data_IF_761629096279
#
_entry.id   IF_761629096279
#
_cell.length_a   1.000
_cell.length_b   1.000
_cell.length_c   1.000
_cell.angle_alpha   90.00
_cell.angle_beta   90.00
_cell.angle_gamma   90.00
#
_symmetry.space_group_name_H-M   'P 1'
#
loop_
_entity.id
_entity.type
_entity.pdbx_description
1 polymer ?
#
# COMPACT_ATOMS: atom_id res chain seq x y z
N UNK A 1 19.06 17.58 -6.57
CA UNK A 1 18.59 17.07 -7.84
C UNK A 1 17.37 16.17 -7.71
N UNK A 2 16.26 16.91 -7.93
CA UNK A 2 14.84 15.94 -8.18
C UNK A 2 14.72 14.58 -8.98
N UNK A 3 15.03 13.91 -8.20
CA UNK A 3 14.82 12.91 -8.85
C UNK A 3 12.93 12.71 -9.54
N UNK A 4 13.38 12.84 -10.82
CA UNK A 4 11.86 12.89 -11.68
C UNK A 4 11.18 11.43 -11.89
N UNK A 5 9.94 10.99 -11.37
CA UNK A 5 9.74 9.56 -11.45
C UNK A 5 9.07 9.48 -12.27
N UNK A 6 9.29 8.83 -13.56
CA UNK A 6 8.81 8.86 -14.81
C UNK A 6 7.53 7.43 -14.81
N UNK A 7 7.42 6.74 -13.49
CA UNK A 7 6.33 5.85 -13.99
C UNK A 7 6.43 5.71 -12.16
N UNK A 8 4.26 5.00 -12.27
CA UNK A 8 4.14 5.07 -11.32
C UNK A 8 4.69 3.77 -10.28
N UNK A 9 5.57 2.97 -11.28
CA UNK A 9 5.96 1.65 -10.45
C UNK A 9 7.56 2.11 -10.14
N UNK A 10 7.79 3.02 -10.41
CA UNK A 10 9.38 3.61 -9.95
C UNK A 10 8.70 4.34 -8.94
N UNK A 11 7.87 5.33 -8.57
CA UNK A 11 7.54 5.54 -7.18
C UNK A 11 7.49 4.92 -6.11
N UNK A 12 6.89 4.07 -6.38
CA UNK A 12 5.91 2.74 -5.34
C UNK A 12 7.49 2.04 -5.00
N UNK A 13 8.61 2.18 -6.20
CA UNK A 13 9.93 1.54 -5.38
C UNK A 13 11.09 2.31 -4.93
N UNK A 14 10.68 3.84 -4.90
CA UNK A 14 11.48 4.33 -4.63
C UNK A 14 10.54 4.81 -2.95
N UNK A 15 9.80 4.57 -2.75
CA UNK A 15 8.80 5.11 -1.37
C UNK A 15 9.37 3.73 -0.54
N UNK A 16 9.40 2.46 -1.26
CA UNK A 16 9.60 1.22 -0.59
C UNK A 16 10.89 1.31 -0.10
N UNK A 17 12.07 1.74 -0.43
CA UNK A 17 13.52 1.82 -0.73
C UNK A 17 13.80 3.02 0.54
N UNK A 18 13.38 4.37 0.39
CA UNK A 18 13.29 5.71 1.61
C UNK A 18 12.52 4.85 2.88
N UNK A 19 11.68 4.27 2.39
CA UNK A 19 10.77 3.58 3.85
C UNK A 19 12.12 2.31 4.50
N UNK A 20 12.88 1.68 4.33
CA UNK A 20 14.26 0.55 5.00
C UNK A 20 15.00 1.56 5.32
N UNK A 21 15.31 2.29 4.72
CA UNK A 21 16.59 3.40 4.95
C UNK A 21 15.96 4.41 6.22
N UNK A 22 14.42 4.65 6.47
CA UNK A 22 14.59 5.79 7.44
C UNK A 22 14.19 4.15 8.39
N UNK A 23 13.47 3.22 8.50
CA UNK A 23 13.21 2.30 9.52
C UNK A 23 14.03 1.31 8.94
N UNK A 24 15.33 0.85 9.77
CA UNK A 24 16.05 0.07 9.59
C UNK A 24 15.72 -1.24 10.68
N UNK A 25 15.30 -0.67 11.69
CA UNK A 25 14.42 -1.68 12.94
C UNK A 25 13.63 -2.44 11.98
N UNK A 26 12.87 -2.21 11.03
CA UNK A 26 11.76 -2.70 10.37
C UNK A 26 12.30 -4.07 9.86
N UNK A 27 13.36 -4.14 9.10
CA UNK A 27 14.17 -5.02 8.68
C UNK A 27 14.75 -5.75 9.94
N UNK A 28 14.07 -7.28 8.99
CA UNK A 28 14.54 -8.55 10.01
C UNK A 28 15.73 -8.85 9.32
N UNK A 29 16.65 -9.31 10.38
CA UNK A 29 17.98 -10.36 9.93
C UNK A 29 18.28 -11.08 8.71
N UNK A 30 17.12 -11.55 8.12
CA UNK A 30 16.83 -11.94 6.54
C UNK A 30 16.99 -11.04 5.18
N UNK A 31 16.99 -9.71 5.87
CA UNK A 31 16.93 -8.78 4.68
C UNK A 31 15.24 -8.66 4.49
N UNK A 32 14.43 -9.29 5.02
CA UNK A 32 12.58 -8.85 4.82
C UNK A 32 12.25 -7.96 5.64
N UNK A 33 11.27 -7.09 5.38
CA UNK A 33 10.18 -6.10 6.01
C UNK A 33 9.26 -6.47 6.02
N UNK A 34 8.76 -7.38 6.56
CA UNK A 34 6.74 -7.31 6.51
C UNK A 34 6.40 -6.67 6.74
N UNK A 35 6.65 -5.74 7.29
CA UNK A 35 5.73 -4.21 7.47
C UNK A 35 5.68 -3.34 6.55
N UNK A 36 6.77 -3.19 5.68
CA UNK A 36 7.58 -2.27 4.18
C UNK A 36 6.57 -2.84 3.25
N UNK A 37 6.11 -4.33 3.61
CA UNK A 37 5.12 -5.01 2.46
C UNK A 37 3.68 -5.12 2.52
N UNK A 38 3.46 -4.61 4.06
CA UNK A 38 2.14 -4.66 4.19
C UNK A 38 1.83 -2.70 4.09
N UNK A 39 3.13 -1.79 3.99
CA UNK A 39 2.66 -0.24 3.79
C UNK A 39 2.27 -0.17 2.33
N UNK A 40 3.49 -0.87 1.74
CA UNK A 40 3.38 -1.25 0.18
C UNK A 40 2.13 -1.70 -0.33
N UNK A 41 1.14 -2.83 0.04
CA UNK A 41 -0.15 -3.32 -0.41
C UNK A 41 -1.28 -2.65 -0.28
N UNK A 42 -0.99 -1.98 1.17
CA UNK A 42 -2.33 -0.73 1.23
C UNK A 42 -1.76 0.22 0.47
N UNK A 43 -0.86 1.09 0.48
CA UNK A 43 -0.30 2.16 -0.65
C UNK A 43 -1.17 1.92 -2.09
N UNK A 44 -0.56 0.75 -2.53
CA UNK A 44 -1.51 0.17 -4.10
C UNK A 44 -3.16 -0.32 -3.71
N UNK A 45 -3.50 -0.61 -2.81
CA UNK A 45 -4.97 0.01 -2.31
C UNK A 45 -5.63 0.93 -2.47
N UNK A 46 -5.06 1.68 -1.59
CA UNK A 46 -5.49 2.94 -1.68
C UNK A 46 -5.57 3.98 -2.82
N UNK A 47 -4.76 3.44 -3.61
CA UNK A 47 -4.28 4.27 -5.39
C UNK A 47 -4.93 3.62 -5.91
N UNK A 48 -5.63 2.07 -6.00
CA UNK A 48 -6.64 1.38 -6.84
C UNK A 48 -8.03 2.38 -6.51
N UNK A 49 -8.57 2.50 -5.02
CA UNK A 49 -9.54 2.54 -4.51
C UNK A 49 -9.55 4.34 -5.05
N UNK A 50 -8.49 5.25 -5.22
CA UNK A 50 -8.64 6.72 -5.63
C UNK A 50 -8.36 6.75 -7.02
N UNK A 51 -8.70 5.97 -8.30
CA UNK A 51 -8.79 5.61 -9.34
C UNK A 51 -10.60 5.60 -9.70
N UNK A 52 -10.77 6.93 -10.02
CA UNK A 52 -12.23 7.16 -10.74
C UNK A 52 -13.02 5.36 -11.23
N UNK A 53 -13.67 5.02 -10.43
CA UNK A 53 -14.01 4.22 -11.38
C UNK A 53 -15.03 4.81 -12.20
N UNK A 54 -14.97 4.24 -13.47
CA UNK A 54 -15.51 5.11 -14.82
C UNK A 54 -16.73 4.02 -14.40
N UNK A 55 -17.48 4.81 -13.73
CA UNK A 55 -18.91 4.80 -13.49
C UNK A 55 -19.77 4.93 -14.56
N UNK A 56 -19.69 3.72 -15.90
CA UNK A 56 -20.88 3.74 -16.69
C UNK A 56 -22.10 2.86 -15.95
N UNK A 57 -23.26 3.76 -15.39
CA UNK A 57 -24.14 3.80 -14.93
C UNK A 57 -24.89 2.68 -15.72
N UNK A 58 -24.86 1.41 -15.48
CA UNK A 58 -25.74 0.17 -15.99
C UNK A 58 -25.78 -0.52 -14.70
N UNK A 59 -27.16 0.41 -13.76
CA UNK A 59 -27.53 -0.20 -12.35
C UNK A 59 -28.26 -1.63 -13.44
N UNK A 60 -27.63 -3.16 -12.49
CA UNK A 60 -28.32 -3.87 -12.58
C UNK A 60 -27.25 -5.31 -11.49
N UNK A 61 -28.59 -4.62 -10.94
CA UNK A 61 -28.60 -5.36 -8.74
C UNK A 61 -27.99 -6.93 -9.05
N UNK A 62 -27.23 -6.83 -7.27
CA UNK A 62 -26.76 -7.93 -7.11
C UNK A 62 -25.80 -7.94 -5.83
N UNK A 63 -26.45 -7.77 -4.71
CA UNK A 63 -25.53 -7.59 -3.41
C UNK A 63 -24.97 -8.84 -3.10
N UNK A 64 -23.50 -8.84 -3.02
CA UNK A 64 -23.04 -9.71 -2.45
C UNK A 64 -21.47 -9.24 -1.61
N UNK A 65 -21.45 -8.94 -0.49
CA UNK A 65 -20.64 -9.47 0.46
C UNK A 65 -18.72 -9.13 0.10
N UNK A 66 -18.38 -7.78 0.61
CA UNK A 66 -16.92 -7.91 0.68
C UNK A 66 -16.64 -7.89 2.44
N UNK A 67 -16.26 -9.03 3.00
CA UNK A 67 -16.09 -9.15 4.44
C UNK A 67 -14.18 -8.29 3.94
N UNK A 68 -14.03 -7.02 3.91
CA UNK A 68 -12.51 -6.67 4.40
C UNK A 68 -12.23 -5.24 4.68
N UNK A 69 -12.51 -5.74 6.11
CA UNK A 69 -12.56 -4.38 7.09
C UNK A 69 -12.24 -5.03 8.62
N UNK A 70 -11.22 -5.48 8.28
CA UNK A 70 -10.61 -6.44 9.70
C UNK A 70 -9.29 -7.04 9.52
N UNK A 71 -8.28 -5.62 9.44
CA UNK A 71 -6.61 -5.74 9.66
C UNK A 71 -5.95 -4.71 9.60
N UNK A 72 -6.45 -4.13 11.06
CA UNK A 72 -5.91 -2.56 11.11
C UNK A 72 -5.69 -2.82 12.62
N UNK A 73 -4.61 -4.15 13.16
CA UNK A 73 -4.39 -3.64 14.66
C UNK A 73 -2.84 -3.91 14.40
N UNK A 74 -2.15 -3.46 14.23
CA UNK A 74 -0.13 -4.10 14.50
C UNK A 74 0.49 -2.60 14.49
N UNK A 75 -0.08 -1.15 14.49
CA UNK A 75 0.68 -0.04 14.54
C UNK A 75 0.71 0.32 16.00
N UNK A 76 -0.06 -0.60 17.16
CA UNK A 76 0.33 0.42 18.66
C UNK A 76 0.64 -1.03 19.36
N UNK A 77 1.41 -1.54 19.12
CA UNK A 77 2.21 -2.35 20.15
C UNK A 77 3.80 -2.60 19.92
N UNK A 78 4.47 -0.99 20.19
CA UNK A 78 6.09 -1.47 20.48
C UNK A 78 6.11 0.27 21.04
N UNK A 79 5.81 0.86 21.86
CA UNK A 79 6.41 1.71 23.27
C UNK A 79 5.61 1.83 24.14
#
# INVERSE_FOLDING_TARGET
MRHEIHTYSALLRQIHNDLRVQHPEWIQPNGESPLCDSYEARLMKLLDASRPMESNENIGKGAKNSETARHFEFAKASL
#
